data_IF_478625647335
#
_entry.id   IF_478625647335
#
_cell.length_a   1.000
_cell.length_b   1.000
_cell.length_c   1.000
_cell.angle_alpha   90.00
_cell.angle_beta   90.00
_cell.angle_gamma   90.00
#
_symmetry.space_group_name_H-M   'P 1'
#
loop_
_entity.id
_entity.type
_entity.pdbx_description
1 polymer ?
2 non-polymer ?
3 water ?
#
# COMPACT_ATOMS: atom_id res chain seq x y z
N UNK A 1 -11.36 18.13 6.18
CA UNK A 1 -10.69 16.79 6.13
C UNK A 1 -10.02 16.46 4.79
N UNK A 2 -9.42 17.48 4.16
CA UNK A 2 -8.83 17.30 2.84
C UNK A 2 -7.29 17.40 2.80
N UNK A 3 -6.70 17.90 3.89
CA UNK A 3 -5.24 18.06 4.02
C UNK A 3 -4.48 16.73 3.97
N UNK A 4 -3.29 16.75 3.36
CA UNK A 4 -2.46 15.55 3.18
C UNK A 4 -2.00 14.95 4.52
N UNK A 5 -1.92 13.63 4.56
CA UNK A 5 -1.41 12.91 5.72
C UNK A 5 -0.13 12.18 5.30
N UNK A 6 0.97 12.49 5.97
CA UNK A 6 2.25 11.85 5.65
C UNK A 6 2.60 10.80 6.69
N UNK A 7 3.10 9.66 6.21
CA UNK A 7 3.62 8.60 7.07
C UNK A 7 5.09 8.38 6.74
N UNK A 8 5.92 8.13 7.74
CA UNK A 8 7.31 7.76 7.46
C UNK A 8 7.39 6.26 7.16
N UNK A 9 8.43 5.88 6.42
CA UNK A 9 8.69 4.46 6.17
C UNK A 9 8.87 3.71 7.49
N UNK A 10 9.52 4.38 8.45
CA UNK A 10 9.73 3.82 9.78
C UNK A 10 8.41 3.39 10.41
N UNK A 11 7.39 4.23 10.28
CA UNK A 11 6.08 3.89 10.81
C UNK A 11 5.39 2.79 9.99
N UNK A 12 5.47 2.91 8.66
CA UNK A 12 4.83 1.96 7.74
C UNK A 12 5.30 0.51 7.94
N UNK A 13 6.58 0.34 8.28
CA UNK A 13 7.15 -0.99 8.49
C UNK A 13 6.52 -1.76 9.67
N UNK A 14 5.86 -1.04 10.58
CA UNK A 14 5.24 -1.64 11.77
C UNK A 14 3.88 -2.26 11.47
N UNK A 15 3.32 -1.94 10.31
CA UNK A 15 1.97 -2.41 10.00
C UNK A 15 2.06 -3.61 9.07
N UNK A 16 2.28 -4.77 9.69
CA UNK A 16 2.80 -5.94 8.98
C UNK A 16 1.96 -7.21 9.13
N UNK A 17 0.76 -7.09 9.71
CA UNK A 17 -0.08 -8.26 9.94
C UNK A 17 -1.57 -8.02 9.76
N UNK A 18 -2.36 -9.08 9.86
CA UNK A 18 -3.76 -9.05 9.45
C UNK A 18 -4.63 -8.07 10.22
N UNK A 19 -4.15 -7.61 11.37
CA UNK A 19 -4.85 -6.57 12.13
C UNK A 19 -4.63 -5.18 11.52
N UNK A 20 -3.51 -5.03 10.84
CA UNK A 20 -3.13 -3.74 10.26
C UNK A 20 -2.08 -3.95 9.17
N UNK A 21 -2.54 -4.17 7.95
CA UNK A 21 -1.66 -4.45 6.83
C UNK A 21 -1.59 -3.24 5.92
N UNK A 22 -0.46 -2.54 5.97
CA UNK A 22 -0.21 -1.41 5.08
C UNK A 22 0.82 -1.77 4.01
N UNK A 23 0.72 -1.13 2.86
CA UNK A 23 1.82 -1.10 1.91
C UNK A 23 1.84 0.19 1.08
N UNK A 24 2.94 0.38 0.36
CA UNK A 24 3.14 1.59 -0.43
C UNK A 24 3.02 1.23 -1.91
N UNK A 25 2.27 2.04 -2.65
CA UNK A 25 2.31 1.99 -4.11
C UNK A 25 2.50 3.40 -4.66
N UNK A 26 3.56 3.60 -5.43
CA UNK A 26 3.83 4.91 -6.04
C UNK A 26 3.77 6.08 -5.06
N UNK A 27 4.42 5.92 -3.91
CA UNK A 27 4.48 6.97 -2.88
C UNK A 27 3.16 7.20 -2.13
N UNK A 28 2.15 6.40 -2.44
CA UNK A 28 0.92 6.41 -1.67
C UNK A 28 0.81 5.22 -0.70
N UNK A 29 0.24 5.48 0.47
CA UNK A 29 0.12 4.49 1.53
C UNK A 29 -1.32 3.96 1.59
N UNK A 30 -1.45 2.63 1.61
CA UNK A 30 -2.76 1.95 1.64
C UNK A 30 -2.90 1.03 2.84
N UNK A 31 -4.07 1.09 3.48
CA UNK A 31 -4.39 0.16 4.55
C UNK A 31 -5.29 -0.91 3.94
N UNK A 32 -4.71 -2.06 3.66
CA UNK A 32 -5.42 -3.11 2.94
C UNK A 32 -6.04 -4.17 3.86
N UNK A 33 -6.14 -3.85 5.15
CA UNK A 33 -6.65 -4.79 6.15
C UNK A 33 -8.02 -5.40 5.78
N UNK A 34 -8.92 -4.56 5.26
CA UNK A 34 -10.27 -5.03 4.91
C UNK A 34 -10.37 -5.51 3.47
N UNK A 35 -9.24 -5.47 2.77
CA UNK A 35 -9.15 -5.88 1.37
C UNK A 35 -8.54 -7.28 1.21
N UNK A 36 -7.83 -7.75 2.23
CA UNK A 36 -7.09 -9.01 2.14
C UNK A 36 -7.93 -10.19 1.63
N UNK A 37 -9.12 -10.36 2.19
CA UNK A 37 -10.00 -11.46 1.82
C UNK A 37 -10.76 -11.22 0.52
N UNK A 38 -10.71 -9.99 0.01
CA UNK A 38 -11.43 -9.68 -1.22
C UNK A 38 -10.54 -9.68 -2.47
N UNK A 39 -9.23 -9.59 -2.29
CA UNK A 39 -8.32 -9.43 -3.43
C UNK A 39 -8.34 -10.63 -4.40
N UNK A 40 -8.58 -10.38 -5.69
CA UNK A 40 -8.63 -11.50 -6.64
C UNK A 40 -7.30 -12.29 -6.75
N UNK A 41 -6.18 -11.65 -6.44
CA UNK A 41 -4.91 -12.35 -6.44
C UNK A 41 -4.54 -13.03 -5.13
N UNK A 42 -5.47 -13.02 -4.17
CA UNK A 42 -5.27 -13.71 -2.91
C UNK A 42 -4.70 -12.85 -1.79
N UNK A 43 -4.71 -13.40 -0.59
CA UNK A 43 -4.23 -12.69 0.60
C UNK A 43 -2.70 -12.73 0.74
N UNK A 44 -2.10 -13.87 0.38
CA UNK A 44 -0.68 -14.11 0.64
C UNK A 44 0.26 -13.15 -0.08
N UNK A 45 0.01 -12.88 -1.35
CA UNK A 45 0.83 -11.94 -2.08
C UNK A 45 0.81 -10.55 -1.45
N UNK A 46 -0.30 -10.21 -0.79
CA UNK A 46 -0.39 -8.93 -0.08
C UNK A 46 0.33 -8.97 1.26
N UNK A 47 0.11 -10.02 2.04
CA UNK A 47 0.79 -10.18 3.33
C UNK A 47 2.30 -10.16 3.17
N UNK A 48 2.80 -10.75 2.08
CA UNK A 48 4.23 -10.83 1.83
C UNK A 48 4.89 -9.46 1.64
N UNK A 49 4.11 -8.49 1.17
CA UNK A 49 4.62 -7.15 0.87
C UNK A 49 4.32 -6.13 1.97
N UNK A 50 3.60 -6.56 3.01
CA UNK A 50 3.14 -5.64 4.06
C UNK A 50 4.32 -4.98 4.73
N UNK A 51 4.17 -3.69 5.02
CA UNK A 51 5.21 -2.94 5.70
C UNK A 51 6.25 -2.38 4.75
N UNK A 52 5.99 -2.47 3.44
CA UNK A 52 6.94 -1.94 2.48
C UNK A 52 6.37 -1.54 1.14
N UNK A 53 7.27 -1.20 0.22
CA UNK A 53 6.89 -0.83 -1.15
C UNK A 53 6.57 -2.05 -2.03
N UNK A 54 5.43 -2.02 -2.70
CA UNK A 54 5.05 -3.11 -3.58
C UNK A 54 4.74 -2.60 -4.99
N UNK A 55 5.28 -1.44 -5.34
CA UNK A 55 4.98 -0.80 -6.62
C UNK A 55 5.31 -1.67 -7.83
N UNK A 56 6.51 -2.23 -7.87
CA UNK A 56 6.89 -3.08 -9.00
C UNK A 56 6.06 -4.37 -9.09
N UNK A 57 5.74 -4.96 -7.94
CA UNK A 57 4.88 -6.15 -7.89
C UNK A 57 3.49 -5.84 -8.44
N UNK A 58 2.95 -4.68 -8.09
CA UNK A 58 1.65 -4.24 -8.59
C UNK A 58 1.67 -4.03 -10.12
N UNK A 59 2.66 -3.30 -10.61
CA UNK A 59 2.74 -2.97 -12.03
C UNK A 59 3.12 -4.16 -12.91
N UNK A 60 3.89 -5.09 -12.36
CA UNK A 60 4.40 -6.24 -13.12
C UNK A 60 3.35 -7.32 -13.47
N UNK A 61 2.21 -7.30 -12.78
CA UNK A 61 1.14 -8.26 -13.04
C UNK A 61 -0.11 -7.58 -13.63
N UNK A 62 0.14 -6.49 -14.36
CA UNK A 62 -0.88 -5.91 -15.23
C UNK A 62 -2.21 -5.57 -14.58
N UNK A 63 -2.17 -4.90 -13.43
CA UNK A 63 -3.41 -4.49 -12.78
C UNK A 63 -4.19 -3.55 -13.70
N UNK A 64 -5.49 -3.80 -13.80
CA UNK A 64 -6.37 -3.06 -14.68
C UNK A 64 -6.67 -1.66 -14.15
N UNK A 65 -7.31 -0.85 -14.99
CA UNK A 65 -7.87 0.43 -14.55
C UNK A 65 -8.87 0.23 -13.40
N UNK A 66 -9.65 -0.84 -13.47
CA UNK A 66 -10.57 -1.17 -12.39
C UNK A 66 -9.86 -1.41 -11.05
N UNK A 67 -8.75 -2.14 -11.08
CA UNK A 67 -7.90 -2.28 -9.90
C UNK A 67 -7.37 -0.94 -9.37
N UNK A 68 -6.92 -0.07 -10.27
CA UNK A 68 -6.40 1.24 -9.86
C UNK A 68 -7.49 2.10 -9.19
N UNK A 69 -8.69 2.09 -9.75
CA UNK A 69 -9.78 2.87 -9.16
C UNK A 69 -10.15 2.33 -7.78
N UNK A 70 -10.22 1.01 -7.69
CA UNK A 70 -10.60 0.33 -6.46
C UNK A 70 -9.61 0.61 -5.32
N UNK A 71 -8.33 0.76 -5.66
CA UNK A 71 -7.30 1.03 -4.65
C UNK A 71 -7.55 2.32 -3.86
N UNK A 72 -8.29 3.26 -4.46
CA UNK A 72 -8.65 4.51 -3.79
C UNK A 72 -9.50 4.32 -2.52
N UNK A 73 -10.24 3.21 -2.42
CA UNK A 73 -10.97 2.89 -1.18
C UNK A 73 -10.07 2.74 0.04
N UNK A 74 -8.81 2.37 -0.20
CA UNK A 74 -7.91 1.97 0.88
C UNK A 74 -6.77 2.95 1.13
N UNK A 75 -6.69 4.04 0.36
CA UNK A 75 -5.64 5.05 0.55
C UNK A 75 -5.78 5.78 1.90
N UNK A 76 -4.69 5.89 2.66
CA UNK A 76 -4.73 6.63 3.92
C UNK A 76 -3.81 7.85 3.96
N UNK A 77 -2.93 7.96 2.97
CA UNK A 77 -2.03 9.10 2.90
C UNK A 77 -0.86 8.90 1.95
N UNK A 78 0.22 9.63 2.19
CA UNK A 78 1.37 9.60 1.29
C UNK A 78 2.63 9.29 2.07
N UNK A 79 3.62 8.75 1.37
CA UNK A 79 4.94 8.57 1.95
C UNK A 79 5.58 9.95 2.22
N UNK A 80 6.14 10.10 3.42
CA UNK A 80 6.89 11.31 3.78
C UNK A 80 7.96 11.64 2.73
N UNK A 81 8.04 12.91 2.27
CA UNK A 81 8.96 13.29 1.20
C UNK A 81 10.42 12.86 1.42
N UNK A 82 10.86 12.84 2.68
CA UNK A 82 12.23 12.46 3.03
C UNK A 82 12.54 10.98 2.85
N UNK A 83 11.50 10.16 2.70
CA UNK A 83 11.68 8.73 2.52
C UNK A 83 11.52 8.29 1.06
N UNK A 84 11.10 9.22 0.20
CA UNK A 84 10.79 8.85 -1.18
C UNK A 84 12.03 8.42 -1.98
N UNK A 85 13.18 8.97 -1.60
CA UNK A 85 14.46 8.58 -2.20
C UNK A 85 14.92 7.16 -1.82
N UNK A 86 14.39 6.61 -0.74
CA UNK A 86 14.63 5.22 -0.34
C UNK A 86 13.95 4.17 -1.25
N UNK A 87 12.90 4.62 -1.95
CA UNK A 87 12.12 3.78 -2.86
C UNK A 87 12.70 3.81 -4.28
N UNK A 88 13.33 2.70 -4.62
CA UNK A 88 14.18 2.60 -5.80
C UNK A 88 13.66 1.60 -6.84
X LIG B 1 -5.31 -9.42 -9.40
X LIG B 1 -6.76 -5.42 -7.12
X LIG B 1 -2.36 -5.07 -5.09
X LIG B 1 -1.10 -9.28 -7.05
X LIG B 1 -6.04 -8.29 -9.05
X LIG B 1 -7.36 -7.91 -9.59
X LIG B 1 -7.82 -6.82 -8.89
X LIG B 1 -6.76 -6.52 -7.95
X LIG B 1 -9.14 -6.08 -9.07
X LIG B 1 -8.06 -8.59 -10.76
X LIG B 1 -7.33 -8.33 -12.06
X LIG B 1 -7.28 -6.86 -12.43
X LIG B 1 -8.33 -6.20 -12.37
X LIG B 1 -6.21 -6.37 -12.83
X LIG B 1 -5.69 -4.99 -6.34
X LIG B 1 -5.70 -3.78 -5.53
X LIG B 1 -4.42 -3.65 -5.01
X LIG B 1 -3.68 -4.82 -5.45
X LIG B 1 -6.87 -2.81 -5.41
X LIG B 1 -3.80 -2.55 -4.39
X LIG B 1 -4.24 -1.74 -3.37
X LIG B 1 -1.63 -6.16 -5.46
X LIG B 1 -0.24 -6.39 -5.03
X LIG B 1 0.11 -7.59 -5.59
X LIG B 1 -1.06 -8.09 -6.33
X LIG B 1 0.59 -5.42 -4.16
X LIG B 1 1.34 -8.26 -5.50
X LIG B 1 2.04 -8.33 -4.31
X LIG B 1 -2.11 -9.71 -7.87
X LIG B 1 -2.12 -10.95 -8.60
X LIG B 1 -3.32 -11.00 -9.21
X LIG B 1 -4.03 -9.76 -8.94
X LIG B 1 -1.00 -11.97 -8.70
X LIG B 1 -3.88 -12.19 -9.96
X LIG B 1 -3.53 -12.09 -11.42
X LIG B 1 -4.18 -13.19 -12.23
X LIG B 1 -4.76 -12.87 -13.29
X LIG B 1 -4.11 -14.37 -11.82
X LIG B 1 -5.65 -7.41 -8.09
X LIG B 1 -4.44 -5.64 -6.28
X LIG B 1 -2.12 -7.19 -6.27
X LIG B 1 -3.29 -8.99 -8.07
X LIG B 1 -3.89 -7.30 -7.17
#
# INVERSE_FOLDING_TARGET
SKAVKYYTLEEIQKHNNSKSTWLILHYKVYDLTKFLEEHPGGEEVLREQAGGDATENFEDVGHSTDARELSKTFIIGELHPDDRSKITKPSES
HEM CHA CHB CHC CHD C1A C2A C3A C4A CMA CAA CBA CGA O1A O2A C1B C2B C3B C4B CMB CAB CBB C1C C2C C3C C4C CMC CAC CBC C1D C2D C3D C4D CMD CAD CBD CGD O1D O2D NA NB NC ND FE
#
